data_IF_270991985091
#
_entry.id   IF_270991985091
#
_cell.length_a   1.000
_cell.length_b   1.000
_cell.length_c   1.000
_cell.angle_alpha   90.00
_cell.angle_beta   90.00
_cell.angle_gamma   90.00
#
_symmetry.space_group_name_H-M   'P 1'
#
loop_
_entity.id
_entity.type
_entity.pdbx_description
1 polymer ?
#
# COMPACT_ATOMS: atom_id res chain seq x y z
N UNK A 1 16.20 -16.88 62.01
CA UNK A 1 15.85 -17.65 61.21
C UNK A 1 15.27 -16.68 60.24
N UNK A 2 15.76 -16.03 58.71
CA UNK A 2 15.08 -15.00 58.29
C UNK A 2 14.52 -15.60 57.33
N UNK A 3 12.80 -14.94 57.49
CA UNK A 3 11.80 -15.07 56.52
C UNK A 3 11.75 -14.42 55.12
N UNK A 4 12.93 -13.58 54.61
CA UNK A 4 13.15 -12.62 53.80
C UNK A 4 13.54 -13.78 52.64
N UNK A 5 13.81 -14.88 52.89
CA UNK A 5 13.86 -15.86 51.73
C UNK A 5 12.97 -16.96 51.44
N UNK A 6 12.30 -16.97 51.70
CA UNK A 6 10.53 -18.22 51.31
C UNK A 6 9.57 -16.83 50.81
N UNK A 7 9.64 -15.50 51.08
CA UNK A 7 8.68 -14.57 50.07
C UNK A 7 9.35 -14.38 48.98
N UNK A 8 10.25 -14.10 48.56
CA UNK A 8 11.45 -14.23 47.36
C UNK A 8 11.05 -14.92 46.09
N UNK A 9 11.31 -16.45 46.97
CA UNK A 9 11.24 -17.70 46.14
C UNK A 9 9.86 -17.70 45.57
N UNK A 10 8.46 -17.37 46.96
CA UNK A 10 7.22 -17.55 46.26
C UNK A 10 6.70 -16.58 45.57
N UNK A 11 7.15 -15.27 44.99
CA UNK A 11 7.16 -14.43 44.40
C UNK A 11 7.74 -14.52 42.44
N UNK A 12 9.31 -15.27 42.49
CA UNK A 12 9.42 -15.84 41.50
C UNK A 12 8.69 -16.86 41.19
N UNK A 13 8.24 -17.60 41.37
CA UNK A 13 7.23 -18.83 41.27
C UNK A 13 5.89 -18.60 40.96
N UNK A 14 5.87 -17.26 41.11
CA UNK A 14 4.24 -16.99 40.64
C UNK A 14 4.62 -16.05 39.78
N UNK A 15 5.83 -15.57 39.02
CA UNK A 15 5.84 -14.45 37.89
C UNK A 15 6.37 -15.46 37.23
N UNK A 16 7.17 -16.76 36.91
CA UNK A 16 7.32 -17.71 36.40
C UNK A 16 6.05 -18.54 35.71
N UNK A 17 5.16 -18.77 36.58
CA UNK A 17 3.44 -19.24 36.70
C UNK A 17 2.71 -18.06 35.51
N UNK A 18 2.87 -16.99 35.17
CA UNK A 18 2.02 -16.08 34.58
C UNK A 18 3.06 -15.53 33.03
N UNK A 19 4.20 -15.69 33.27
CA UNK A 19 5.09 -16.04 32.35
C UNK A 19 4.90 -17.35 30.99
N UNK A 20 4.64 -18.48 32.25
CA UNK A 20 4.34 -19.36 30.97
C UNK A 20 2.71 -19.13 30.51
N UNK A 21 1.64 -19.33 31.60
CA UNK A 21 0.08 -18.85 30.79
C UNK A 21 0.05 -17.97 29.66
N UNK A 22 1.24 -16.71 29.68
CA UNK A 22 0.78 -15.71 28.63
C UNK A 22 1.72 -16.49 27.42
N UNK A 23 2.72 -17.46 27.20
CA UNK A 23 3.44 -18.05 25.83
C UNK A 23 2.55 -18.91 25.78
N UNK A 24 1.67 -19.91 26.50
CA UNK A 24 0.32 -20.53 26.08
C UNK A 24 -0.41 -20.22 25.29
N UNK A 25 -1.25 -19.02 25.52
CA UNK A 25 -2.34 -18.23 25.06
C UNK A 25 -2.06 -17.43 23.79
N UNK A 26 -0.49 -17.27 23.70
CA UNK A 26 0.17 -16.69 22.67
C UNK A 26 0.35 -17.70 21.77
N UNK A 27 0.72 -19.37 22.38
CA UNK A 27 1.01 -19.81 21.45
C UNK A 27 -0.18 -20.49 20.40
N UNK A 28 -1.21 -20.86 21.34
CA UNK A 28 -2.75 -21.20 20.52
C UNK A 28 -3.06 -20.01 19.63
N UNK A 29 -2.90 -18.77 20.33
CA UNK A 29 -3.60 -17.77 18.90
C UNK A 29 -2.44 -17.78 17.93
N UNK A 30 -1.26 -17.63 18.04
CA UNK A 30 0.13 -18.30 16.87
C UNK A 30 -0.40 -19.28 15.86
N UNK A 31 -1.22 -20.17 16.22
CA UNK A 31 -1.04 -22.13 15.52
C UNK A 31 -2.77 -21.20 14.97
N UNK A 32 -3.47 -20.80 15.32
CA UNK A 32 -4.87 -20.42 14.62
C UNK A 32 -4.42 -19.75 13.74
N UNK A 33 -3.89 -18.93 13.79
CA UNK A 33 -3.34 -17.61 12.53
C UNK A 33 -2.19 -18.62 11.61
N UNK A 34 -1.48 -19.65 11.57
CA UNK A 34 -0.99 -20.09 10.40
C UNK A 34 -1.42 -21.03 10.05
N UNK A 35 -2.64 -21.95 10.92
CA UNK A 35 -3.91 -22.47 9.91
C UNK A 35 -4.66 -21.88 9.51
N UNK A 36 -5.25 -20.45 9.65
CA UNK A 36 -6.19 -19.89 8.68
C UNK A 36 -5.29 -19.67 7.58
N UNK A 37 -3.93 -18.90 7.82
CA UNK A 37 -2.99 -18.57 6.52
C UNK A 37 -2.97 -20.11 5.76
N UNK A 38 -2.38 -20.87 6.41
CA UNK A 38 -2.32 -22.37 5.80
C UNK A 38 -3.51 -22.57 4.81
N UNK A 39 -5.04 -22.47 5.60
CA UNK A 39 -6.14 -23.04 4.75
C UNK A 39 -6.04 -21.57 3.38
N UNK A 40 -5.87 -20.81 3.59
CA UNK A 40 -5.79 -19.78 1.94
C UNK A 40 -5.02 -20.07 1.70
N UNK A 41 -3.56 -20.52 1.85
CA UNK A 41 -2.06 -21.34 0.64
C UNK A 41 -3.15 -21.97 0.49
N UNK A 42 -3.43 -22.89 1.09
CA UNK A 42 -4.37 -24.88 0.50
C UNK A 42 -4.94 -24.04 -0.55
N UNK A 43 -5.96 -23.36 -0.64
CA UNK A 43 -6.97 -23.17 -1.97
C UNK A 43 -6.31 -22.48 -2.99
N UNK A 44 -4.94 -21.94 -3.19
CA UNK A 44 -3.94 -21.37 -4.31
C UNK A 44 -2.59 -22.56 -4.68
N UNK A 45 -2.58 -23.35 -3.55
CA UNK A 45 -1.77 -24.01 -4.41
C UNK A 45 -1.67 -24.76 -5.51
N UNK A 46 -2.61 -25.04 -6.19
CA UNK A 46 -3.32 -25.65 -7.21
C UNK A 46 -2.38 -25.46 -9.12
N UNK A 47 -1.51 -24.12 -8.66
CA UNK A 47 -1.50 -22.86 -10.15
C UNK A 47 -0.16 -22.77 -9.81
N UNK A 48 0.96 -23.99 -9.76
CA UNK A 48 2.65 -23.28 -9.56
C UNK A 48 2.97 -23.22 -10.79
N UNK A 49 3.03 -22.23 -11.84
CA UNK A 49 3.99 -22.36 -12.93
C UNK A 49 4.92 -21.04 -12.65
N UNK A 50 6.23 -21.08 -12.83
CA UNK A 50 6.87 -20.13 -12.84
C UNK A 50 6.45 -19.00 -13.62
N UNK A 51 6.00 -17.65 -13.98
CA UNK A 51 6.26 -17.02 -14.74
C UNK A 51 6.76 -15.48 -14.05
N UNK A 52 7.94 -15.24 -13.95
CA UNK A 52 7.87 -13.79 -13.60
C UNK A 52 7.43 -12.52 -14.45
N UNK A 53 6.87 -11.85 -14.01
CA UNK A 53 6.25 -10.74 -14.75
C UNK A 53 7.17 -9.74 -15.31
N UNK A 54 7.31 -9.58 -16.14
CA UNK A 54 8.33 -8.31 -16.71
C UNK A 54 7.51 -7.15 -15.97
N UNK A 55 7.89 -6.62 -14.91
CA UNK A 55 8.12 -5.93 -14.29
C UNK A 55 8.71 -4.25 -14.58
N UNK A 56 8.24 -3.67 -15.71
CA UNK A 56 8.64 -2.72 -16.12
C UNK A 56 9.42 -1.69 -15.08
N UNK A 57 11.01 -1.62 -14.78
CA UNK A 57 11.26 -0.41 -14.27
C UNK A 57 11.42 1.01 -15.12
N UNK A 58 10.29 1.61 -14.80
CA UNK A 58 10.24 2.67 -15.76
C UNK A 58 11.15 3.71 -14.99
N UNK A 59 12.00 4.59 -15.72
CA UNK A 59 12.34 6.26 -15.94
C UNK A 59 11.53 6.56 -17.23
N UNK A 60 10.71 7.98 -17.22
CA UNK A 60 10.08 8.19 -18.04
C UNK A 60 10.65 8.47 -19.05
N UNK A 61 9.92 9.56 -19.78
CA UNK A 61 10.25 10.92 -20.31
C UNK A 61 8.72 11.37 -21.71
N UNK A 62 8.41 12.54 -21.38
CA UNK A 62 6.99 12.97 -21.26
C UNK A 62 6.45 13.09 -23.08
N UNK A 63 5.39 13.66 -23.21
CA UNK A 63 4.79 14.80 -23.77
C UNK A 63 3.02 15.18 -24.05
N UNK A 64 2.47 16.27 -23.71
CA UNK A 64 1.82 16.56 -23.77
C UNK A 64 0.74 16.66 -25.13
N UNK A 65 -0.66 17.86 -25.20
CA UNK A 65 -1.73 18.45 -24.04
C UNK A 65 -3.04 18.67 -25.04
N UNK A 66 -4.08 18.88 -24.29
CA UNK A 66 -5.54 20.30 -24.96
C UNK A 66 -7.16 19.39 -24.87
N UNK A 67 -7.58 19.40 -24.17
CA UNK A 67 -8.71 20.56 -23.45
C UNK A 67 -9.55 20.54 -24.70
N UNK A 68 -11.39 21.02 -24.41
CA UNK A 68 -12.18 20.96 -22.90
C UNK A 68 -13.47 21.00 -23.57
N UNK A 69 -14.20 20.80 -22.46
CA UNK A 69 -15.71 21.25 -22.07
C UNK A 69 -17.28 21.28 -22.71
N UNK A 70 -18.21 21.17 -22.07
CA UNK A 70 -18.91 21.44 -21.08
C UNK A 70 -20.03 20.70 -20.67
N UNK A 71 -20.64 21.06 -19.38
CA UNK A 71 -22.19 20.59 -18.95
C UNK A 71 -23.69 21.36 -19.27
N UNK A 72 -24.51 21.11 -18.75
CA UNK A 72 -25.43 20.80 -17.72
C UNK A 72 -26.77 20.29 -17.73
N UNK A 73 -27.06 19.82 -16.31
CA UNK A 73 -28.54 19.96 -15.31
C UNK A 73 -29.82 19.05 -15.83
N UNK A 74 -30.48 18.29 -14.84
CA UNK A 74 -31.37 18.97 -13.49
C UNK A 74 -31.83 18.06 -12.79
N UNK A 75 -31.73 17.60 -11.48
CA UNK A 75 -32.83 17.97 -10.54
C UNK A 75 -34.34 16.76 -11.02
N UNK A 76 -35.06 16.13 -9.59
CA UNK A 76 -34.86 16.10 -8.00
C UNK A 76 -35.97 15.32 -7.52
N UNK A 77 -35.81 15.17 -6.55
CA UNK A 77 -36.84 14.65 -5.19
C UNK A 77 -37.59 13.68 -4.93
N UNK A 78 -37.74 12.91 -4.28
CA UNK A 78 -37.34 12.95 -2.43
C UNK A 78 -38.56 12.40 -1.53
N UNK A 79 -38.42 12.17 -1.04
CA UNK A 79 -39.24 11.91 0.38
C UNK A 79 -38.97 11.05 1.96
N UNK A 80 -38.71 11.46 2.72
CA UNK A 80 -38.44 11.32 4.30
C UNK A 80 -39.23 11.39 4.96
N UNK A 81 -38.70 9.80 5.67
CA UNK A 81 -39.47 9.66 7.26
C UNK A 81 -38.43 9.42 8.38
N UNK A 82 -38.80 10.02 8.91
CA UNK A 82 -38.17 10.42 10.75
C UNK A 82 -37.90 9.05 11.44
N UNK A 83 -36.79 8.97 11.61
CA UNK A 83 -36.39 8.07 12.99
C UNK A 83 -35.57 8.81 13.81
N UNK A 84 -35.53 7.38 14.94
CA UNK A 84 -35.48 7.98 16.41
C UNK A 84 -34.24 8.29 16.64
N UNK A 85 -33.45 8.27 17.90
CA UNK A 85 -31.56 8.94 17.50
C UNK A 85 -30.43 8.05 17.69
N UNK A 86 -30.22 8.10 16.89
CA UNK A 86 -29.02 6.94 16.65
C UNK A 86 -27.86 7.57 16.85
N UNK A 87 -27.06 6.31 18.34
CA UNK A 87 -25.58 6.47 18.47
C UNK A 87 -25.13 6.76 17.34
N UNK A 88 -24.53 7.52 17.17
CA UNK A 88 -23.23 7.49 15.84
C UNK A 88 -22.38 6.17 15.53
N UNK A 89 -22.87 5.39 14.58
CA UNK A 89 -22.13 4.44 14.55
C UNK A 89 -21.01 4.65 14.00
N UNK A 90 -20.00 5.03 14.65
CA UNK A 90 -18.49 5.40 14.00
C UNK A 90 -18.10 4.66 12.94
N UNK A 91 -18.41 3.95 12.49
CA UNK A 91 -18.09 2.85 11.29
C UNK A 91 -17.32 2.00 10.93
N UNK A 92 -17.07 0.95 10.25
CA UNK A 92 -16.31 -0.14 11.00
C UNK A 92 -15.36 -0.34 10.31
N UNK A 93 -14.90 0.65 9.84
CA UNK A 93 -13.03 1.45 9.90
C UNK A 93 -12.78 2.34 10.26
N UNK A 94 -13.29 2.88 11.82
CA UNK A 94 -13.39 4.26 12.86
C UNK A 94 -11.80 3.75 13.01
N UNK A 95 -11.13 4.81 13.49
CA UNK A 95 -9.42 4.91 14.07
C UNK A 95 -8.48 4.03 13.18
N UNK A 96 -9.02 3.62 12.00
CA UNK A 96 -7.43 3.44 11.31
C UNK A 96 -7.34 4.18 9.91
N UNK A 97 -6.28 4.62 9.32
CA UNK A 97 -6.07 5.46 8.61
C UNK A 97 -5.02 4.62 6.97
N UNK A 98 -5.90 5.32 6.25
CA UNK A 98 -5.15 4.65 5.02
C UNK A 98 -4.62 5.69 4.05
N UNK A 99 -3.48 5.69 3.82
CA UNK A 99 -2.85 6.48 2.48
C UNK A 99 -3.06 6.19 1.43
N UNK A 100 -4.14 6.14 0.13
CA UNK A 100 -4.14 6.32 -0.75
C UNK A 100 -2.73 6.87 -1.93
N UNK A 101 -2.71 6.15 -2.96
CA UNK A 101 -1.67 6.95 -3.72
C UNK A 101 -2.20 6.22 -5.09
N UNK A 102 -2.85 7.34 -5.54
CA UNK A 102 -3.72 6.86 -7.33
C UNK A 102 -2.06 7.03 -7.94
N UNK A 103 -1.76 6.13 -8.40
CA UNK A 103 -0.82 6.22 -9.41
C UNK A 103 -0.58 7.11 -10.78
N UNK A 104 0.76 7.24 -11.12
CA UNK A 104 0.98 8.25 -12.48
C UNK A 104 0.31 10.05 -11.93
N UNK A 105 0.23 10.71 -12.92
CA UNK A 105 -0.59 12.13 -12.77
C UNK A 105 0.37 12.81 -13.99
N UNK A 106 -0.37 14.31 -14.74
CA UNK A 106 0.38 14.97 -15.16
C UNK A 106 1.00 14.69 -16.35
N UNK A 107 2.31 14.74 -15.95
CA UNK A 107 3.21 14.68 -17.16
C UNK A 107 3.67 12.81 -17.15
N UNK A 108 3.35 12.08 -16.47
CA UNK A 108 3.32 10.82 -16.37
C UNK A 108 1.95 10.33 -16.62
N UNK A 109 1.29 9.73 -17.99
CA UNK A 109 -0.13 9.08 -18.30
C UNK A 109 0.30 7.73 -17.20
N UNK A 110 0.69 7.21 -17.06
CA UNK A 110 0.91 5.88 -17.11
C UNK A 110 0.47 5.03 -18.01
N UNK A 111 0.21 3.61 -18.16
CA UNK A 111 -0.02 3.32 -19.64
C UNK A 111 -1.48 3.46 -19.87
N UNK A 112 -1.17 3.56 -21.75
CA UNK A 112 -2.02 4.37 -22.29
C UNK A 112 -2.77 3.31 -23.51
N UNK A 113 -3.92 2.82 -23.20
CA UNK A 113 -4.79 1.82 -24.14
C UNK A 113 -6.33 2.74 -24.87
N UNK A 114 -6.16 1.75 -26.47
CA UNK A 114 -5.77 1.88 -27.05
C UNK A 114 -4.51 2.55 -27.18
N UNK A 115 -3.69 2.22 -28.46
CA UNK A 115 -2.74 3.23 -29.20
C UNK A 115 -3.33 4.23 -29.90
N UNK A 116 -4.49 4.15 -30.44
CA UNK A 116 -5.84 4.82 -31.52
C UNK A 116 -7.15 5.46 -30.63
N UNK A 117 -7.30 6.31 -31.58
CA UNK A 117 -8.63 6.93 -30.79
C UNK A 117 -9.73 6.35 -30.09
N UNK A 118 -10.42 6.69 -29.56
CA UNK A 118 -10.17 7.63 -28.11
C UNK A 118 -9.18 6.80 -26.98
N UNK A 119 -7.99 7.25 -27.26
CA UNK A 119 -6.99 6.91 -25.73
C UNK A 119 -7.33 7.30 -24.49
N UNK A 120 -7.01 6.02 -23.85
CA UNK A 120 -7.14 5.90 -22.33
C UNK A 120 -6.16 6.21 -21.31
N UNK A 121 -5.61 7.33 -20.69
CA UNK A 121 -4.76 6.85 -19.51
C UNK A 121 -4.91 6.53 -18.61
N UNK A 122 -4.33 5.60 -17.90
CA UNK A 122 -3.83 4.90 -16.63
C UNK A 122 -4.05 6.40 -15.57
N UNK A 123 -3.76 7.15 -15.49
CA UNK A 123 -3.38 8.18 -14.19
C UNK A 123 -4.96 8.84 -14.28
N UNK A 124 -5.90 8.69 -15.64
CA UNK A 124 -7.35 9.61 -14.97
C UNK A 124 -8.13 8.22 -14.76
N UNK A 125 -7.74 6.90 -14.57
CA UNK A 125 -8.56 5.91 -13.98
C UNK A 125 -8.14 5.74 -12.44
N UNK A 126 -6.87 5.70 -12.00
CA UNK A 126 -6.12 5.43 -10.59
C UNK A 126 -6.76 6.95 -10.29
N UNK A 127 -7.19 7.58 -10.90
CA UNK A 127 -7.53 9.08 -9.85
C UNK A 127 -8.97 8.70 -9.81
N UNK A 128 -9.81 8.46 -10.14
CA UNK A 128 -11.14 8.18 -10.27
C UNK A 128 -11.47 7.42 -9.36
N UNK A 129 -10.67 5.98 -9.09
CA UNK A 129 -11.10 4.99 -8.50
C UNK A 129 -10.24 5.05 -7.14
N UNK A 130 -9.11 6.09 -6.92
CA UNK A 130 -8.35 6.77 -5.71
C UNK A 130 -9.78 7.45 -4.93
N UNK A 131 -10.05 8.68 -5.77
CA UNK A 131 -11.44 9.31 -5.31
C UNK A 131 -12.89 8.19 -4.44
N UNK A 132 -13.46 7.70 -5.23
CA UNK A 132 -14.57 6.27 -4.97
C UNK A 132 -14.02 5.79 -3.82
N UNK A 133 -12.83 5.49 -3.94
CA UNK A 133 -12.10 4.38 -2.68
C UNK A 133 -11.94 5.31 -1.52
N UNK A 134 -11.44 6.53 -1.61
CA UNK A 134 -11.54 7.70 -0.46
C UNK A 134 -12.99 8.00 0.16
N UNK A 135 -14.21 7.96 -0.87
CA UNK A 135 -15.05 8.41 -0.15
C UNK A 135 -15.88 7.16 0.84
N UNK A 136 -15.59 5.69 -0.26
CA UNK A 136 -16.05 4.55 0.53
C UNK A 136 -15.77 4.77 2.15
N UNK A 137 -14.29 4.57 2.39
CA UNK A 137 -13.64 4.42 3.31
C UNK A 137 -13.57 5.12 4.35
N UNK A 138 -13.90 6.42 3.91
CA UNK A 138 -14.23 7.45 4.71
C UNK A 138 -15.68 7.93 5.75
N UNK A 139 -16.90 7.41 4.37
CA UNK A 139 -18.17 6.52 4.64
C UNK A 139 -18.03 5.55 5.92
N UNK A 140 -17.44 4.81 5.82
CA UNK A 140 -16.96 3.77 7.13
C UNK A 140 -15.96 3.63 8.22
N UNK A 141 -15.22 5.32 8.37
CA UNK A 141 -15.10 5.96 9.57
C UNK A 141 -13.37 6.16 9.07
N UNK A 142 -12.76 5.98 8.40
CA UNK A 142 -11.42 5.29 8.37
C UNK A 142 -10.62 7.17 7.77
N UNK A 143 -9.68 7.35 8.66
CA UNK A 143 -9.26 8.52 7.85
C UNK A 143 -8.31 8.59 6.72
N UNK A 144 -8.99 9.46 5.82
CA UNK A 144 -8.09 8.66 4.15
C UNK A 144 -7.14 9.92 3.88
N UNK A 145 -5.62 9.79 3.48
CA UNK A 145 -5.23 11.07 3.11
C UNK A 145 -4.58 10.02 1.42
N UNK A 146 -4.46 11.10 0.64
CA UNK A 146 -4.06 11.21 -0.76
C UNK A 146 -2.78 11.97 -0.73
N UNK A 147 -1.73 11.20 -1.91
CA UNK A 147 -0.81 11.75 -2.40
C UNK A 147 -0.93 12.42 -3.31
N UNK A 148 -2.12 12.41 -3.90
CA UNK A 148 -2.47 13.37 -4.72
C UNK A 148 -4.44 13.30 -4.93
N UNK A 149 -4.74 14.57 -5.21
CA UNK A 149 -6.22 14.67 -5.17
C UNK A 149 -6.66 15.19 -6.32
N UNK A 150 -5.70 15.55 -7.48
CA UNK A 150 -5.86 15.69 -9.04
C UNK A 150 -4.99 15.41 -9.74
N UNK A 151 -5.08 15.34 -11.40
CA UNK A 151 -4.58 15.25 -12.11
C UNK A 151 -2.87 15.64 -12.14
N UNK A 152 -2.61 16.13 -10.70
CA UNK A 152 -0.56 16.68 -11.08
C UNK A 152 0.01 15.27 -10.87
N UNK A 153 1.56 15.79 -11.27
CA UNK A 153 2.40 14.59 -11.23
C UNK A 153 2.93 14.66 -9.89
N UNK A 154 3.12 13.48 -9.30
CA UNK A 154 3.98 12.83 -8.13
C UNK A 154 5.17 11.73 -8.23
N UNK A 155 6.09 12.56 -8.01
CA UNK A 155 7.53 11.69 -8.13
C UNK A 155 7.04 10.31 -7.35
N UNK A 156 7.98 9.26 -7.87
CA UNK A 156 8.33 8.14 -7.39
C UNK A 156 8.75 7.90 -5.40
N UNK A 157 9.44 8.95 -5.41
CA UNK A 157 10.02 9.21 -4.39
C UNK A 157 9.27 10.10 -3.56
N UNK A 158 8.47 11.01 -3.87
CA UNK A 158 7.47 11.83 -3.40
C UNK A 158 6.44 11.36 -2.69
N UNK A 159 6.23 10.32 -3.12
CA UNK A 159 4.53 9.49 -2.76
C UNK A 159 5.21 8.97 -1.61
N UNK A 160 6.03 8.08 -1.06
CA UNK A 160 6.43 7.34 0.10
C UNK A 160 7.07 8.64 0.60
N UNK A 161 7.72 9.82 0.19
CA UNK A 161 8.01 10.50 1.33
C UNK A 161 7.02 11.71 1.96
N UNK A 162 5.55 11.76 1.56
CA UNK A 162 4.20 12.40 1.78
C UNK A 162 4.43 11.35 2.80
N UNK A 163 4.05 10.06 2.73
CA UNK A 163 3.46 9.02 3.74
C UNK A 163 4.45 9.10 4.98
N UNK A 164 5.78 9.51 4.86
CA UNK A 164 6.39 9.58 5.64
C UNK A 164 5.98 10.51 6.53
N UNK A 165 6.02 11.69 5.96
CA UNK A 165 5.19 13.43 7.08
C UNK A 165 4.21 13.04 7.63
N UNK A 166 2.93 11.98 7.31
CA UNK A 166 1.64 11.80 7.42
C UNK A 166 2.25 11.08 8.88
N UNK A 167 3.37 9.52 8.79
CA UNK A 167 3.02 9.10 9.71
C UNK A 167 4.28 9.78 10.82
N UNK A 168 4.09 10.60 10.55
CA UNK A 168 5.32 11.36 11.55
C UNK A 168 4.45 12.27 12.67
N UNK A 169 3.44 12.76 11.86
CA UNK A 169 1.93 13.67 12.20
C UNK A 169 1.53 12.88 13.35
N UNK A 170 1.23 11.57 13.09
CA UNK A 170 0.26 10.59 13.36
C UNK A 170 0.88 10.18 15.06
N UNK A 171 2.63 9.50 14.63
CA UNK A 171 3.21 9.47 15.91
C UNK A 171 3.08 10.55 16.80
N UNK A 172 3.47 11.48 16.81
CA UNK A 172 3.19 12.73 17.83
C UNK A 172 2.21 13.25 18.31
N UNK A 173 0.86 12.77 17.34
CA UNK A 173 -0.58 13.00 18.21
C UNK A 173 -0.75 11.77 18.96
N UNK A 174 -0.03 10.20 18.86
CA UNK A 174 -0.26 9.11 19.65
C UNK A 174 0.91 9.16 20.61
N UNK A 175 1.60 10.47 20.71
CA UNK A 175 2.93 10.61 21.73
C UNK A 175 3.96 9.79 21.56
N UNK A 176 4.25 8.64 20.72
CA UNK A 176 5.28 7.56 20.29
C UNK A 176 6.25 8.15 19.37
N UNK A 177 6.46 9.78 18.78
CA UNK A 177 7.07 10.24 17.58
C UNK A 177 8.75 9.79 18.74
N UNK A 178 9.84 9.33 18.07
CA UNK A 178 10.61 8.82 18.69
C UNK A 178 11.90 9.70 18.56
N UNK A 179 11.59 11.29 18.02
CA UNK A 179 12.82 11.98 17.51
C UNK A 179 12.70 14.02 18.74
N UNK A 180 14.12 13.84 18.52
CA UNK A 180 13.79 15.03 19.46
C UNK A 180 13.58 16.32 18.31
N UNK A 181 13.17 17.62 19.11
CA UNK A 181 12.12 18.10 18.04
C UNK A 181 13.42 18.84 17.31
N UNK A 182 14.77 18.74 17.24
CA UNK A 182 15.85 19.20 15.91
C UNK A 182 15.94 18.11 14.96
N UNK A 183 15.58 16.30 15.79
CA UNK A 183 15.62 15.65 14.79
C UNK A 183 14.76 15.47 13.95
N UNK A 184 13.27 15.89 14.04
CA UNK A 184 11.83 15.65 13.53
C UNK A 184 12.45 16.89 12.24
N UNK A 185 12.33 18.21 13.37
CA UNK A 185 12.96 19.58 12.13
C UNK A 185 13.90 18.91 11.06
N UNK A 186 14.98 18.32 11.04
CA UNK A 186 15.95 17.80 10.15
C UNK A 186 15.38 17.03 9.04
N UNK A 187 14.81 15.82 9.57
CA UNK A 187 13.83 15.03 8.68
C UNK A 187 12.72 15.07 7.85
N UNK A 188 11.97 16.17 8.48
CA UNK A 188 10.89 16.76 7.52
C UNK A 188 11.23 17.61 6.73
N UNK A 189 12.63 18.20 7.25
CA UNK A 189 13.18 19.57 6.17
C UNK A 189 13.44 18.14 4.87
N UNK A 190 14.30 17.51 4.83
CA UNK A 190 15.08 16.27 3.74
C UNK A 190 14.08 15.56 3.44
N UNK A 191 12.57 14.91 3.85
CA UNK A 191 11.03 14.90 2.86
C UNK A 191 10.83 15.92 2.15
N UNK A 192 10.72 16.93 2.80
CA UNK A 192 10.04 18.83 2.18
C UNK A 192 11.14 18.61 1.22
N UNK A 193 12.05 18.06 1.16
CA UNK A 193 12.56 18.61 -0.19
C UNK A 193 12.91 17.88 -1.08
N UNK A 194 12.94 16.63 -0.88
CA UNK A 194 12.26 15.43 -2.14
C UNK A 194 10.99 15.44 -2.65
N UNK A 195 10.18 16.39 -1.57
CA UNK A 195 8.70 16.29 -2.27
C UNK A 195 8.98 17.83 -3.10
N UNK A 196 9.14 18.85 -2.78
CA UNK A 196 9.41 19.88 -3.45
C UNK A 196 10.37 19.49 -4.96
N UNK A 197 11.69 18.83 -4.95
CA UNK A 197 11.84 18.28 -6.08
C UNK A 197 11.21 17.51 -7.29
N UNK A 198 10.34 16.93 -6.62
CA UNK A 198 9.45 16.05 -7.11
C UNK A 198 9.93 15.20 -8.38
N UNK A 199 11.18 14.89 -8.40
CA UNK A 199 11.73 13.95 -9.55
C UNK A 199 12.31 12.55 -9.35
N UNK A 200 12.13 11.40 -10.00
CA UNK A 200 13.08 10.02 -9.56
C UNK A 200 14.63 9.81 -9.50
N UNK A 201 15.28 11.01 -10.33
CA UNK A 201 16.14 10.84 -10.30
C UNK A 201 17.26 10.88 -9.36
N UNK A 202 18.86 10.30 -9.08
CA UNK A 202 19.97 10.20 -8.43
C UNK A 202 20.43 11.94 -8.94
N UNK A 203 20.26 12.26 -10.27
CA UNK A 203 20.96 13.61 -10.45
C UNK A 203 20.24 14.68 -10.05
N UNK A 204 18.93 14.67 -9.72
CA UNK A 204 17.99 15.90 -9.34
C UNK A 204 18.07 15.93 -8.35
N UNK A 205 18.46 14.82 -7.10
CA UNK A 205 18.33 14.60 -6.01
C UNK A 205 16.86 14.45 -4.87
N UNK A 206 16.01 14.09 -6.39
CA UNK A 206 14.58 13.55 -5.91
C UNK A 206 14.59 12.11 -4.98
N UNK A 207 15.45 11.62 -5.06
CA UNK A 207 15.70 10.20 -4.00
C UNK A 207 15.56 10.34 -2.91
N UNK A 208 15.92 11.60 -2.18
CA UNK A 208 16.33 12.29 -1.04
C UNK A 208 16.80 11.07 -0.30
N UNK A 209 16.71 10.78 1.03
CA UNK A 209 16.84 9.68 1.90
C UNK A 209 16.97 8.28 1.28
N UNK A 210 15.97 8.09 0.28
CA UNK A 210 15.95 6.51 0.46
C UNK A 210 16.67 6.64 -1.14
N UNK A 211 17.53 7.52 -1.25
CA UNK A 211 18.90 7.17 -2.28
C UNK A 211 19.76 5.64 -2.06
N UNK A 212 19.48 4.60 -2.81
CA UNK A 212 20.23 3.63 -2.76
C UNK A 212 19.51 2.25 -3.00
N UNK A 213 20.49 1.38 -2.60
CA UNK A 213 20.04 -0.23 -1.99
C UNK A 213 20.11 -0.20 -0.36
N UNK A 214 19.63 -0.85 0.10
CA UNK A 214 19.71 -1.38 1.31
C UNK A 214 18.62 0.10 1.96
N UNK A 215 18.71 0.28 3.24
CA UNK A 215 18.11 1.42 3.63
C UNK A 215 19.43 2.43 4.59
N UNK A 216 19.14 3.32 3.93
CA UNK A 216 19.63 4.69 4.62
C UNK A 216 19.80 4.82 5.94
N UNK A 217 20.44 5.35 6.99
CA UNK A 217 20.27 5.65 8.57
C UNK A 217 19.00 6.90 8.73
N UNK A 218 18.81 7.46 8.04
CA UNK A 218 18.00 8.62 7.72
C UNK A 218 16.08 7.90 7.51
N UNK A 219 16.89 7.09 6.53
CA UNK A 219 15.14 6.29 5.91
C UNK A 219 14.63 5.09 7.16
N UNK A 220 15.75 4.47 7.60
CA UNK A 220 15.40 3.44 8.88
C UNK A 220 14.75 4.18 10.50
N UNK A 221 15.34 4.97 10.77
CA UNK A 221 14.84 5.93 11.82
C UNK A 221 13.09 6.31 11.73
N UNK A 222 12.99 6.52 10.07
CA UNK A 222 11.42 6.60 10.17
C UNK A 222 10.82 5.14 10.07
N UNK A 223 11.59 4.38 9.49
CA UNK A 223 10.62 2.91 9.15
C UNK A 223 10.36 2.09 10.24
N UNK A 224 11.40 2.18 11.10
CA UNK A 224 11.06 1.88 12.48
C UNK A 224 10.11 2.41 13.45
N UNK A 225 9.98 3.41 13.38
CA UNK A 225 8.66 4.43 14.11
C UNK A 225 7.55 4.36 13.34
N UNK A 226 7.21 4.19 11.82
CA UNK A 226 6.48 3.26 11.29
C UNK A 226 5.62 1.87 11.43
N UNK A 227 6.88 1.07 11.57
CA UNK A 227 6.49 -0.17 12.79
C UNK A 227 5.61 -0.29 13.86
N UNK A 228 5.50 0.81 14.54
CA UNK A 228 4.38 1.08 15.37
C UNK A 228 3.27 2.10 15.25
N UNK A 229 2.70 1.69 13.78
CA UNK A 229 1.60 2.21 13.35
C UNK A 229 0.82 0.76 12.52
N UNK A 230 0.09 0.46 13.73
CA UNK A 230 -0.38 -0.96 13.16
C UNK A 230 -1.65 -0.56 12.74
N UNK A 231 -1.72 0.76 12.60
CA UNK A 231 -3.55 1.19 12.52
C UNK A 231 -3.62 1.76 10.93
N UNK A 232 -2.36 2.19 10.20
CA UNK A 232 -2.30 2.91 9.36
C UNK A 232 -1.74 1.40 8.02
N UNK A 233 -2.13 1.86 7.22
CA UNK A 233 -1.80 0.73 5.70
C UNK A 233 -1.61 2.29 4.45
N UNK A 234 -0.75 1.09 3.67
CA UNK A 234 -0.69 2.49 2.31
C UNK A 234 -1.32 1.55 0.98
N UNK A 235 -2.04 2.28 0.54
CA UNK A 235 -2.58 1.40 -0.79
C UNK A 235 -2.07 2.29 -2.12
N UNK A 236 -1.48 1.41 -3.44
CA UNK A 236 -1.33 1.84 -4.57
C UNK A 236 -2.19 1.64 -5.55
N UNK A 237 -3.10 2.80 -6.54
CA UNK A 237 -3.84 2.19 -7.14
C UNK A 237 -3.35 2.46 -8.62
N UNK A 238 -3.16 1.07 -9.33
CA UNK A 238 -2.95 1.22 -10.65
C UNK A 238 -3.23 0.61 -11.69
N UNK A 239 -2.91 0.11 -13.09
CA UNK A 239 -3.58 -0.36 -14.03
C UNK A 239 -2.49 -0.82 -14.74
N UNK A 240 -2.58 -2.63 -14.75
CA UNK A 240 -1.47 -3.49 -15.25
C UNK A 240 -1.34 -2.89 -17.02
N UNK A 241 -0.57 -3.54 -18.04
CA UNK A 241 -0.86 -3.51 -19.37
C UNK A 241 0.50 -4.44 -19.58
N UNK A 242 -0.20 -5.26 -20.72
CA UNK A 242 1.06 -6.40 -21.53
C UNK A 242 0.86 -6.49 -22.98
N UNK A 243 2.05 -7.14 -23.22
CA UNK A 243 1.75 -7.39 -24.80
C UNK A 243 2.39 -8.68 -24.81
N UNK A 244 1.96 -9.55 -25.85
CA UNK A 244 0.73 -9.90 -26.32
C UNK A 244 -0.51 -9.55 -25.52
N UNK A 245 -1.76 -8.53 -25.90
CA UNK A 245 -2.53 -7.79 -24.77
C UNK A 245 -3.35 -9.78 -24.47
N UNK A 246 -3.00 -10.22 -23.43
CA UNK A 246 -3.81 -11.32 -23.21
C UNK A 246 -3.82 -11.54 -21.77
N UNK A 247 -3.10 -10.99 -20.85
CA UNK A 247 -3.25 -10.90 -19.87
C UNK A 247 -4.78 -9.86 -19.16
N UNK A 248 -5.50 -10.19 -18.19
CA UNK A 248 -6.51 -9.29 -18.30
C UNK A 248 -6.95 -9.75 -16.49
N UNK A 249 -7.69 -9.01 -15.47
CA UNK A 249 -8.26 -8.94 -13.94
C UNK A 249 -7.33 -8.60 -12.89
N UNK A 250 -7.74 -8.61 -12.20
CA UNK A 250 -6.69 -7.37 -10.96
C UNK A 250 -5.69 -9.07 -10.41
N UNK A 251 -4.43 -7.93 -10.67
CA UNK A 251 -3.51 -8.28 -9.49
C UNK A 251 -3.03 -7.69 -8.33
N UNK A 252 -2.24 -8.37 -7.19
CA UNK A 252 -2.06 -7.25 -5.73
C UNK A 252 -0.43 -7.65 -5.82
N UNK A 253 0.07 -6.47 -5.80
CA UNK A 253 1.14 -6.23 -5.26
C UNK A 253 1.41 -6.16 -4.20
N UNK A 254 3.03 -7.14 -3.66
CA UNK A 254 3.01 -6.32 -2.03
C UNK A 254 4.66 -6.63 -2.32
N UNK A 255 5.46 -6.24 -1.44
CA UNK A 255 7.01 -6.09 -0.71
C UNK A 255 7.09 -7.14 0.49
N UNK A 256 8.20 -8.30 0.00
CA UNK A 256 8.84 -9.16 1.03
C UNK A 256 10.21 -8.49 1.19
N UNK A 257 10.92 -9.33 2.34
CA UNK A 257 12.37 -9.06 2.50
C UNK A 257 13.28 -9.90 1.51
N UNK A 258 12.86 -10.79 0.55
CA UNK A 258 13.58 -11.76 -0.47
C UNK A 258 13.13 -10.90 -1.84
N UNK A 259 11.79 -10.63 -1.89
CA UNK A 259 11.67 -10.04 -3.05
C UNK A 259 12.27 -8.64 -3.35
N UNK A 260 12.34 -7.61 -2.31
CA UNK A 260 13.38 -6.90 -2.39
C UNK A 260 15.07 -6.94 -2.66
N UNK A 261 15.41 -7.96 -1.88
CA UNK A 261 17.00 -8.13 -1.78
C UNK A 261 17.51 -9.16 -3.09
N UNK A 262 16.65 -10.13 -3.41
CA UNK A 262 16.84 -10.79 -4.25
C UNK A 262 16.73 -9.53 -5.95
N UNK A 263 15.84 -8.61 -5.69
CA UNK A 263 15.97 -7.75 -7.08
C UNK A 263 16.79 -6.78 -7.15
N UNK A 264 17.27 -6.47 -5.87
CA UNK A 264 18.03 -5.21 -5.43
C UNK A 264 19.69 -6.39 -5.97
N UNK A 265 19.97 -7.59 -5.58
CA UNK A 265 21.17 -8.19 -6.12
C UNK A 265 21.42 -8.38 -7.46
N UNK A 266 20.02 -8.35 -8.00
CA UNK A 266 19.77 -9.08 -9.35
C UNK A 266 20.13 -7.65 -10.26
N UNK A 267 19.70 -6.34 -10.15
CA UNK A 267 20.16 -5.00 -10.50
C UNK A 267 21.72 -4.72 -10.40
N UNK A 268 22.21 -4.95 -9.26
CA UNK A 268 23.73 -4.76 -8.78
C UNK A 268 24.62 -5.52 -10.09
N UNK A 269 23.99 -6.78 -10.62
CA UNK A 269 24.88 -7.08 -11.05
C UNK A 269 24.35 -6.85 -12.81
N UNK A 270 23.49 -6.57 -12.90
CA UNK A 270 23.25 -5.88 -14.63
C UNK A 270 22.94 -4.78 -15.08
N UNK A 271 22.82 -3.70 -14.15
CA UNK A 271 22.48 -3.15 -14.50
C UNK A 271 23.60 -1.69 -14.31
N UNK A 272 23.68 -0.76 -15.02
CA UNK A 272 25.03 -0.09 -14.63
C UNK A 272 24.75 1.56 -13.63
N UNK A 273 23.41 1.58 -13.86
CA UNK A 273 23.05 2.45 -12.33
C UNK A 273 23.45 2.76 -11.35
N UNK A 274 23.58 1.06 -10.79
CA UNK A 274 23.76 0.29 -9.16
C UNK A 274 25.66 0.62 -9.18
N UNK A 275 26.17 0.64 -10.50
CA UNK A 275 27.94 0.61 -10.83
C UNK A 275 28.39 1.75 -10.44
N UNK A 276 27.17 3.00 -10.58
CA UNK A 276 27.83 4.37 -10.38
C UNK A 276 28.13 5.01 -9.11
N UNK A 277 29.34 5.67 -8.72
CA UNK A 277 30.15 6.05 -7.73
C UNK A 277 29.12 6.94 -6.46
N UNK A 278 28.14 7.73 -7.42
CA UNK A 278 26.84 8.52 -6.30
C UNK A 278 25.88 7.19 -6.18
N UNK A 279 25.32 6.01 -6.41
CA UNK A 279 24.63 5.40 -5.95
C UNK A 279 24.86 4.64 -4.56
N UNK A 280 24.32 4.70 -3.47
CA UNK A 280 25.21 4.22 -2.43
C UNK A 280 24.46 2.48 -2.37
N UNK A 281 25.24 1.77 -1.77
CA UNK A 281 25.27 0.31 -2.48
C UNK A 281 25.26 -0.28 -0.14
N UNK A 282 24.20 -0.43 0.50
CA UNK A 282 24.62 -0.62 1.77
C UNK A 282 24.08 -1.91 2.13
N UNK A 283 23.97 -3.26 3.17
CA UNK A 283 23.69 -4.39 3.82
C UNK A 283 22.33 -4.27 3.59
N UNK A 284 22.04 -5.54 3.25
CA UNK A 284 20.81 -5.81 3.27
C UNK A 284 19.80 -5.72 3.99
N UNK A 285 18.22 -5.01 3.92
CA UNK A 285 17.77 -5.21 5.06
C UNK A 285 16.28 -6.00 5.11
N UNK A 286 16.44 -5.97 6.12
CA UNK A 286 15.39 -7.33 7.13
C UNK A 286 14.53 -6.69 8.07
N UNK A 287 13.30 -6.61 7.84
CA UNK A 287 12.44 -6.41 8.86
C UNK A 287 11.15 -5.89 8.36
N UNK A 288 11.02 -6.37 6.66
CA UNK A 288 9.72 -5.58 6.34
C UNK A 288 8.43 -6.90 7.02
N UNK A 289 7.40 -6.08 6.99
CA UNK A 289 5.86 -7.22 7.69
C UNK A 289 5.46 -7.73 6.39
N UNK A 290 5.94 -9.01 6.15
CA UNK A 290 6.33 -10.03 5.12
C UNK A 290 4.76 -10.51 5.33
N UNK A 291 4.20 -10.99 6.13
CA UNK A 291 3.43 -12.06 6.50
C UNK A 291 1.87 -11.05 6.01
N UNK A 292 2.14 -9.65 7.02
CA UNK A 292 1.20 -8.69 6.67
C UNK A 292 0.66 -8.02 5.44
N UNK A 293 1.65 -7.98 4.61
CA UNK A 293 1.81 -7.51 3.46
C UNK A 293 1.48 -8.47 2.23
N UNK A 294 1.42 -9.57 2.59
CA UNK A 294 1.23 -10.53 1.67
C UNK A 294 -0.54 -10.87 1.99
N UNK A 295 -1.20 -10.90 3.47
CA UNK A 295 -2.12 -10.71 4.25
C UNK A 295 -3.46 -10.04 3.41
N UNK A 296 -2.47 -8.68 3.17
CA UNK A 296 -3.13 -7.58 3.17
C UNK A 296 -3.80 -7.72 1.47
N UNK A 297 -2.65 -8.04 0.41
CA UNK A 297 -2.80 -8.44 -0.30
C UNK A 297 -3.76 -9.45 -1.30
N UNK A 298 -4.22 -10.64 -0.36
CA UNK A 298 -4.99 -11.76 -0.17
C UNK A 298 -6.43 -10.84 0.34
N UNK A 299 -6.45 -10.36 1.22
CA UNK A 299 -7.81 -9.74 1.14
C UNK A 299 -8.26 -8.85 0.35
N UNK A 300 -7.54 -7.89 -0.22
CA UNK A 300 -7.52 -7.09 -1.52
C UNK A 300 -8.24 -7.93 -2.31
N UNK A 301 -7.26 -8.25 -2.99
CA UNK A 301 -7.68 -9.94 -4.06
C UNK A 301 -9.27 -10.35 -3.59
N UNK A 302 -9.53 -11.32 -2.90
CA UNK A 302 -10.27 -11.98 -2.43
C UNK A 302 -11.57 -11.67 -2.34
N UNK A 303 -12.10 -9.92 -1.81
CA UNK A 303 -12.55 -9.31 -2.03
C UNK A 303 -12.59 -8.81 -3.33
N UNK A 304 -12.38 -8.28 -4.10
CA UNK A 304 -12.56 -7.46 -5.56
C UNK A 304 -12.73 -8.65 -6.53
N UNK A 305 -12.59 -9.43 -6.67
CA UNK A 305 -12.79 -11.17 -7.43
C UNK A 305 -14.30 -11.64 -6.68
N UNK A 306 -14.54 -11.50 -5.40
CA UNK A 306 -15.61 -12.14 -5.13
C UNK A 306 -17.04 -11.22 -5.05
N UNK A 307 -16.42 -9.87 -5.21
CA UNK A 307 -17.71 -8.82 -5.71
C UNK A 307 -18.26 -8.58 -7.31
N UNK A 308 -16.26 -8.66 -7.73
CA UNK A 308 -16.52 -8.52 -9.37
C UNK A 308 -15.73 -9.67 -10.09
N UNK A 309 -16.48 -10.91 -10.27
CA UNK A 309 -16.31 -11.93 -10.42
C UNK A 309 -15.14 -11.74 -12.27
N UNK A 310 -15.65 -10.69 -12.91
CA UNK A 310 -15.49 -10.71 -14.06
C UNK A 310 -13.53 -10.35 -14.20
N UNK A 311 -12.98 -9.59 -12.96
CA UNK A 311 -12.29 -9.30 -12.63
C UNK A 311 -11.28 -10.51 -12.07
N UNK A 312 -11.92 -11.48 -12.34
CA UNK A 312 -10.68 -13.07 -11.67
C UNK A 312 -9.53 -12.77 -12.56
N UNK A 313 -8.53 -12.72 -12.58
CA UNK A 313 -7.13 -12.58 -13.14
C UNK A 313 -6.67 -13.60 -13.88
N UNK A 314 -5.94 -14.03 -15.18
CA UNK A 314 -5.93 -15.65 -15.63
C UNK A 314 -3.75 -15.32 -15.25
N UNK A 315 -3.49 -14.19 -14.68
CA UNK A 315 -2.36 -14.29 -13.88
C UNK A 315 -1.76 -14.69 -12.51
N UNK A 316 -1.21 -14.33 -12.35
CA UNK A 316 -0.79 -14.87 -10.36
C UNK A 316 -2.07 -13.64 -9.55
N UNK A 317 -2.64 -13.71 -8.80
CA UNK A 317 -3.72 -13.07 -8.23
C UNK A 317 -2.80 -12.24 -7.35
N UNK A 318 -1.78 -12.63 -6.48
CA UNK A 318 -1.01 -12.30 -5.67
C UNK A 318 0.64 -12.25 -6.26
N UNK A 319 1.35 -10.84 -6.05
CA UNK A 319 2.53 -11.45 -6.33
C UNK A 319 4.01 -10.37 -5.49
N UNK A 320 4.71 -11.13 -5.22
CA UNK A 320 5.56 -10.50 -4.15
C UNK A 320 7.16 -9.86 -5.34
N UNK A 321 7.18 -8.18 -5.14
CA UNK A 321 7.84 -7.77 -5.95
C UNK A 321 8.60 -6.72 -5.76
N UNK A 322 9.62 -6.08 -5.91
CA UNK A 322 10.27 -4.92 -5.65
C UNK A 322 9.89 -3.19 -6.31
N UNK A 323 8.55 -3.01 -5.86
CA UNK A 323 7.92 -1.98 -6.04
C UNK A 323 8.64 -0.87 -5.02
N UNK A 324 9.14 0.43 -5.57
CA UNK A 324 10.00 1.50 -5.09
C UNK A 324 8.48 2.48 -4.20
N UNK A 325 7.47 2.32 -4.58
CA UNK A 325 6.44 2.88 -3.74
C UNK A 325 5.75 2.21 -2.34
N UNK A 326 5.89 0.97 -2.27
CA UNK A 326 5.56 -0.08 -1.09
C UNK A 326 6.51 -0.20 -0.59
N UNK A 327 7.94 -0.18 -1.18
CA UNK A 327 9.50 -0.25 -0.55
C UNK A 327 9.96 0.45 0.45
N UNK A 328 9.46 1.75 -0.16
CA UNK A 328 11.12 3.05 0.95
C UNK A 328 9.90 3.50 1.80
N UNK A 329 9.14 2.48 2.81
CA UNK A 329 7.91 3.21 3.77
C UNK A 329 8.21 1.99 4.88
N UNK A 330 7.95 1.58 6.27
CA UNK A 330 7.97 0.53 6.93
C UNK A 330 6.21 0.17 7.19
N UNK A 331 5.69 1.18 6.68
CA UNK A 331 3.69 0.64 6.43
C UNK A 331 3.54 -1.07 5.72
N UNK A 332 2.64 -1.42 6.71
CA UNK A 332 2.15 -2.88 5.53
C UNK A 332 1.13 -1.60 4.23
N UNK A 333 1.74 -2.33 3.04
CA UNK A 333 1.10 -1.60 2.02
C UNK A 333 1.19 -2.90 1.07
N UNK A 334 0.02 -2.36 -0.33
CA UNK A 334 0.02 -2.89 -1.57
C UNK A 334 -0.13 -2.33 -2.72
N UNK A 335 0.16 -2.49 -3.81
CA UNK A 335 -0.13 -2.01 -4.92
C UNK A 335 -1.06 -2.86 -5.95
N UNK A 336 -2.52 -2.61 -5.83
CA UNK A 336 -3.73 -2.95 -6.63
C UNK A 336 -3.34 -2.52 -8.10
N UNK A 337 -3.44 -3.40 -9.30
CA UNK A 337 -3.46 -3.42 -10.73
C UNK A 337 -4.80 -3.54 -10.44
N UNK A 338 -5.55 -2.96 -10.73
CA UNK A 338 -7.00 -3.52 -10.71
C UNK A 338 -7.60 -4.30 -11.39
N UNK A 339 -6.91 -3.85 -12.73
CA UNK A 339 -7.13 -4.70 -13.96
C UNK A 339 -5.87 -4.21 -14.89
N UNK A 340 -6.32 -4.66 -16.44
CA UNK A 340 -5.06 -4.38 -17.53
C UNK A 340 -5.91 -3.36 -18.35
N UNK A 341 -5.64 -2.16 -18.16
CA UNK A 341 -6.06 -1.17 -19.22
C UNK A 341 -5.55 -1.41 -20.93
N UNK A 342 -4.44 -2.71 -20.73
CA UNK A 342 -4.35 -3.34 -22.48
C UNK A 342 -5.63 -4.19 -22.82
N UNK A 343 -6.62 -4.50 -21.96
CA UNK A 343 -7.35 -5.71 -22.14
C UNK A 343 -8.80 -4.77 -22.33
N UNK A 344 -9.54 -5.51 -23.85
CA UNK A 344 -10.80 -4.51 -24.09
C UNK A 344 -11.89 -4.90 -22.91
N UNK A 345 -12.45 -5.82 -22.44
CA UNK A 345 -13.06 -6.31 -21.34
C UNK A 345 -12.62 -5.34 -20.12
N UNK A 346 -11.65 -5.24 -19.53
CA UNK A 346 -11.03 -4.54 -18.72
C UNK A 346 -11.79 -3.34 -18.21
N UNK A 347 -11.22 -2.57 -19.85
CA UNK A 347 -11.09 -1.08 -19.65
C UNK A 347 -12.47 -0.61 -19.65
N UNK A 348 -13.36 -1.32 -20.57
CA UNK A 348 -14.75 -1.12 -20.91
C UNK A 348 -15.73 -1.61 -19.51
N UNK A 349 -15.49 -2.25 -18.68
CA UNK A 349 -16.08 -2.30 -17.30
C UNK A 349 -15.24 -0.88 -16.35
N UNK A 350 -13.92 -0.82 -16.53
CA UNK A 350 -13.46 0.15 -15.49
C UNK A 350 -14.32 1.62 -15.98
N UNK A 351 -14.70 2.02 -17.27
CA UNK A 351 -15.57 3.34 -17.53
C UNK A 351 -16.42 2.94 -17.32
N UNK A 352 -17.19 2.35 -16.49
CA UNK A 352 -18.50 2.58 -15.88
C UNK A 352 -18.79 3.00 -14.47
N UNK A 353 -19.37 4.14 -14.05
CA UNK A 353 -19.72 4.54 -12.68
C UNK A 353 -19.81 3.19 -11.59
N UNK A 354 -20.68 2.10 -11.82
CA UNK A 354 -20.82 1.25 -10.77
C UNK A 354 -20.10 0.50 -10.79
N UNK A 355 -19.28 0.42 -11.56
CA UNK A 355 -18.20 -0.89 -11.63
C UNK A 355 -17.02 -0.28 -10.53
N UNK A 356 -16.74 1.54 -11.04
CA UNK A 356 -15.68 2.37 -9.97
C UNK A 356 -16.38 2.07 -8.49
N UNK A 357 -17.54 2.16 -8.14
CA UNK A 357 -18.05 2.25 -6.69
C UNK A 357 -17.68 0.83 -6.72
N UNK A 358 -17.78 -0.45 -7.01
CA UNK A 358 -17.91 -1.53 -6.70
C UNK A 358 -16.50 -2.25 -6.68
N UNK A 359 -15.28 -1.21 -7.25
CA UNK A 359 -14.06 -1.78 -6.62
C UNK A 359 -13.54 -0.87 -5.68
N UNK A 360 -14.09 0.29 -5.09
CA UNK A 360 -13.78 1.11 -3.71
C UNK A 360 -14.72 0.12 -2.84
N UNK A 361 -15.73 -0.53 -2.93
CA UNK A 361 -16.34 -0.96 -1.78
C UNK A 361 -15.95 -2.01 -1.85
N UNK A 362 -15.19 -2.80 -2.79
CA UNK A 362 -14.52 -4.18 -2.46
C UNK A 362 -13.01 -3.73 -1.97
N UNK A 363 -12.33 -2.95 -2.31
CA UNK A 363 -10.79 -1.99 -1.09
C UNK A 363 -11.78 -1.84 -0.18
N UNK A 364 -12.70 -1.50 0.46
CA UNK A 364 -13.23 -1.04 1.49
C UNK A 364 -12.85 -2.66 2.44
N UNK A 365 -13.99 -3.44 2.07
CA UNK A 365 -14.14 -4.69 2.41
C UNK A 365 -12.87 -5.65 2.55
N UNK A 366 -11.46 -5.51 1.89
CA UNK A 366 -10.37 -5.90 1.71
C UNK A 366 -9.68 -5.46 2.77
N UNK A 367 -9.65 -4.03 3.54
CA UNK A 367 -9.08 -2.86 4.16
C UNK A 367 -10.17 -3.59 5.80
N UNK A 368 -11.12 -3.68 5.84
CA UNK A 368 -11.72 -4.48 7.05
C UNK A 368 -10.98 -5.90 7.43
N UNK A 369 -10.97 -6.71 6.28
CA UNK A 369 -11.06 -8.03 6.15
C UNK A 369 -9.81 -8.56 6.77
N UNK A 370 -8.63 -7.56 6.43
CA UNK A 370 -7.48 -7.22 6.93
C UNK A 370 -7.62 -7.02 8.30
N UNK A 371 -7.94 -5.69 8.89
CA UNK A 371 -7.75 -5.39 9.89
C UNK A 371 -8.23 -6.55 11.42
N UNK A 372 -10.04 -7.08 10.70
CA UNK A 372 -10.70 -8.25 11.44
C UNK A 372 -9.88 -9.96 11.85
N UNK A 373 -9.15 -10.43 10.32
CA UNK A 373 -8.30 -11.02 11.13
C UNK A 373 -6.84 -11.03 11.69
N UNK A 374 -6.41 -9.62 11.75
CA UNK A 374 -4.91 -8.90 12.25
C UNK A 374 -5.47 -9.36 13.99
N UNK A 375 -6.56 -9.05 14.44
CA UNK A 375 -7.57 -8.79 15.81
C UNK A 375 -7.79 -7.53 15.88
N UNK A 376 -7.27 -6.62 15.06
CA UNK A 376 -7.90 -5.16 15.39
C UNK A 376 -9.35 -4.93 15.47
#
# INVERSE_FOLDING_TARGET
MDDSGFLKKLLLLLLIGVLFLGCLFGGLYYLDKKGKLESIRNRFSSSRSNQTGTGEYYYGSDKETTRATSAPSTEASGTTAMTEPEIPDEGDLSGYTIILDPGHGGRDSGCVFPFNNPQYNECDFTLRIALATKEELESRGATVYLTRSDNSWVSLYSRPAQAHLICMDIAKEMGILPFTPEREEELRASLQETIDINESTVASGGMGIMVGSGIGEDLLELVEMEYQLDQVLFLSLHLNSNEPRNLHGTQIYYVTDESVIESEHRQMRENSEFKRSDFPIRDDYYGRRNEDNELLALCLYDNIVGNIPDFATNARPTVSDNFAVIREHGLVGALIEVAYLSDDNDREMLLRDDIVGEVAHSIGDGVKMYFTQKGF
#
